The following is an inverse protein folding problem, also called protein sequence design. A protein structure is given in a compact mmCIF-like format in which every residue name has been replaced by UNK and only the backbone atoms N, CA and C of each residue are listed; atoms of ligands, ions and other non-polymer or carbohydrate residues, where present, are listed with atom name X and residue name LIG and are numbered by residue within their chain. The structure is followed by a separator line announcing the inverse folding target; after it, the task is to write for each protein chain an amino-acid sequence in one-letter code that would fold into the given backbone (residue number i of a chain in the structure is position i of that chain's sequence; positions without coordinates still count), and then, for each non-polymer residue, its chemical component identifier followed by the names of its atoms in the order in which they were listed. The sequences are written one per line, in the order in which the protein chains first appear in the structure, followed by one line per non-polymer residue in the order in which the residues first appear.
data_IF_424833717819
#
_entry.id   IF_424833717819
#
_cell.length_a   1.000
_cell.length_b   1.000
_cell.length_c   1.000
_cell.angle_alpha   90.00
_cell.angle_beta   90.00
_cell.angle_gamma   90.00
#
_symmetry.space_group_name_H-M   'P 1'
#
loop_
_entity.id
_entity.type
_entity.pdbx_description
1 polymer ?
#
# COMPACT_ATOMS: atom_id res chain seq x y z
N UNK A 1 -27.12 -47.22 6.47
CA UNK A 1 -26.51 -45.92 6.59
C UNK A 1 -27.45 -45.09 7.58
N UNK A 2 -27.02 -45.72 8.92
CA UNK A 2 -27.99 -45.34 10.07
C UNK A 2 -27.37 -43.93 10.91
N UNK A 3 -28.08 -43.01 10.85
CA UNK A 3 -27.84 -41.35 11.27
C UNK A 3 -27.49 -41.20 12.63
N UNK A 4 -26.41 -40.05 12.71
CA UNK A 4 -25.66 -40.15 13.75
C UNK A 4 -26.35 -39.81 15.09
N UNK A 5 -28.07 -39.09 14.79
CA UNK A 5 -29.25 -39.35 15.85
C UNK A 5 -29.74 -40.63 16.53
N UNK A 6 -29.49 -41.54 16.04
CA UNK A 6 -29.53 -42.71 16.99
C UNK A 6 -28.13 -43.38 17.65
N UNK A 7 -27.29 -42.70 17.37
CA UNK A 7 -25.83 -43.54 18.30
C UNK A 7 -25.79 -42.73 19.49
N UNK A 8 -26.61 -41.57 19.48
CA UNK A 8 -26.68 -40.66 21.10
C UNK A 8 -28.02 -40.79 21.51
N UNK A 9 -28.50 -41.40 21.66
CA UNK A 9 -29.71 -41.81 22.54
C UNK A 9 -30.15 -43.05 23.68
N UNK A 10 -28.55 -43.67 23.43
CA UNK A 10 -28.79 -44.65 23.90
C UNK A 10 -27.40 -44.98 25.30
N UNK A 11 -27.02 -43.88 25.70
CA UNK A 11 -26.28 -44.13 27.17
C UNK A 11 -27.14 -42.85 27.55
N UNK A 12 -27.78 -43.29 28.83
CA UNK A 12 -28.32 -42.75 29.93
C UNK A 12 -27.57 -43.38 31.29
N UNK A 13 -27.28 -42.25 32.06
CA UNK A 13 -27.27 -42.34 33.24
C UNK A 13 -26.08 -41.77 34.47
N UNK A 14 -25.55 -40.88 34.97
CA UNK A 14 -25.87 -40.51 36.06
C UNK A 14 -26.10 -38.82 36.47
N UNK A 15 -26.15 -38.05 36.86
CA UNK A 15 -26.52 -36.87 37.51
C UNK A 15 -25.60 -36.90 39.23
N UNK A 16 -24.13 -36.02 39.33
CA UNK A 16 -24.52 -35.45 40.85
C UNK A 16 -23.62 -34.06 40.42
N UNK A 17 -24.44 -32.96 40.77
CA UNK A 17 -24.06 -31.69 41.07
C UNK A 17 -22.76 -31.25 41.44
N UNK A 18 -21.99 -30.11 40.75
CA UNK A 18 -21.66 -28.78 40.98
C UNK A 18 -21.59 -27.85 40.02
N UNK A 19 -21.97 -26.68 39.58
CA UNK A 19 -22.13 -25.57 38.79
C UNK A 19 -20.89 -24.44 39.30
N UNK A 20 -20.61 -23.10 38.88
CA UNK A 20 -20.40 -23.32 37.62
C UNK A 20 -18.34 -22.75 37.28
N UNK A 21 -18.13 -22.66 35.90
CA UNK A 21 -16.78 -21.90 35.32
C UNK A 21 -17.63 -22.24 33.87
N UNK A 22 -18.21 -21.01 33.29
CA UNK A 22 -18.73 -20.78 32.40
C UNK A 22 -17.30 -20.16 30.90
N UNK A 23 -17.29 -21.28 30.39
CA UNK A 23 -16.54 -21.14 29.26
C UNK A 23 -17.34 -21.61 27.94
N UNK A 24 -17.93 -20.96 27.18
CA UNK A 24 -18.81 -20.95 25.94
C UNK A 24 -18.27 -20.49 25.08
N UNK A 25 -17.49 -21.24 24.37
CA UNK A 25 -17.19 -21.04 23.03
C UNK A 25 -18.36 -21.03 22.25
N UNK A 26 -18.64 -20.22 21.59
CA UNK A 26 -19.24 -19.53 20.30
C UNK A 26 -19.05 -20.33 19.26
N UNK A 27 -19.77 -21.43 18.97
CA UNK A 27 -19.48 -22.08 17.35
C UNK A 27 -19.98 -21.13 15.94
N UNK A 28 -19.11 -20.60 15.54
CA UNK A 28 -19.28 -19.61 14.48
C UNK A 28 -19.58 -20.49 13.28
N UNK A 29 -21.09 -20.66 12.84
CA UNK A 29 -21.40 -21.52 11.44
C UNK A 29 -21.01 -20.54 10.30
N UNK A 30 -19.92 -20.42 9.61
CA UNK A 30 -19.98 -20.51 8.09
C UNK A 30 -20.15 -19.26 7.38
N UNK A 31 -19.21 -18.22 7.03
CA UNK A 31 -18.98 -17.71 5.75
C UNK A 31 -17.52 -17.29 5.97
N UNK A 32 -17.35 -16.98 4.43
CA UNK A 32 -15.45 -17.21 4.13
C UNK A 32 -14.85 -15.97 4.03
N UNK A 33 -14.22 -15.70 5.31
CA UNK A 33 -12.90 -14.51 5.59
C UNK A 33 -11.49 -15.48 5.34
N UNK A 34 -11.17 -15.34 4.48
CA UNK A 34 -9.60 -15.94 4.84
C UNK A 34 -8.53 -14.90 5.33
N UNK A 35 -8.96 -14.47 6.79
CA UNK A 35 -7.88 -14.09 7.25
C UNK A 35 -6.80 -15.30 8.44
N UNK A 36 -6.77 -16.00 7.95
CA UNK A 36 -5.90 -17.20 8.30
C UNK A 36 -4.42 -16.67 8.01
N UNK A 37 -3.83 -15.07 8.80
CA UNK A 37 -2.58 -14.67 8.85
C UNK A 37 -1.88 -15.83 10.45
N UNK A 38 -1.75 -16.85 10.08
CA UNK A 38 -1.23 -17.85 11.11
C UNK A 38 0.33 -17.86 10.47
N UNK A 39 1.74 -17.82 11.01
CA UNK A 39 2.63 -17.68 11.29
C UNK A 39 3.40 -18.61 10.29
N UNK A 40 3.88 -18.17 8.67
CA UNK A 40 4.74 -19.37 8.07
C UNK A 40 6.06 -18.48 7.86
N UNK A 41 6.74 -17.31 9.04
CA UNK A 41 7.84 -16.67 8.68
C UNK A 41 9.30 -17.54 8.04
N UNK A 42 8.98 -18.77 8.37
CA UNK A 42 10.47 -19.41 7.64
C UNK A 42 10.23 -20.38 6.21
N UNK A 43 8.81 -19.98 5.42
CA UNK A 43 9.05 -19.95 4.34
C UNK A 43 9.38 -18.36 3.10
N UNK A 44 8.95 -17.90 4.06
CA UNK A 44 9.12 -16.11 3.52
C UNK A 44 11.04 -15.59 3.73
N UNK A 45 11.21 -15.95 4.38
CA UNK A 45 12.82 -15.90 4.43
C UNK A 45 13.56 -16.75 3.85
N UNK A 46 12.98 -18.01 3.74
CA UNK A 46 13.96 -19.19 2.66
C UNK A 46 14.06 -18.32 1.17
N UNK A 47 12.70 -18.06 0.72
CA UNK A 47 12.54 -17.09 -0.53
C UNK A 47 13.45 -16.09 -0.62
N UNK A 48 13.27 -15.31 0.52
CA UNK A 48 14.30 -14.17 0.12
C UNK A 48 15.53 -14.51 0.82
N UNK A 49 16.24 -15.10 1.30
CA UNK A 49 17.67 -15.52 1.54
C UNK A 49 17.63 -16.12 0.09
N UNK A 50 16.96 -16.81 -1.15
CA UNK A 50 17.78 -17.02 -2.68
C UNK A 50 17.34 -16.14 -3.48
N UNK A 51 16.52 -15.28 -3.03
CA UNK A 51 16.37 -13.81 -4.25
C UNK A 51 17.72 -12.85 -3.64
N UNK A 52 18.01 -12.92 -2.41
CA UNK A 52 19.14 -11.94 -2.27
C UNK A 52 20.86 -12.59 -2.55
N UNK A 53 20.86 -13.86 -2.08
CA UNK A 53 21.68 -14.74 -3.12
C UNK A 53 21.97 -14.17 -4.26
N UNK A 54 21.23 -14.31 -5.60
CA UNK A 54 21.08 -13.41 -6.44
C UNK A 54 21.72 -12.42 -6.60
N UNK A 55 20.83 -11.33 -5.70
CA UNK A 55 21.33 -10.07 -6.04
C UNK A 55 22.84 -9.07 -5.57
N UNK A 56 23.11 -9.72 -4.35
CA UNK A 56 24.58 -9.42 -3.42
C UNK A 56 25.70 -9.35 -4.77
N UNK A 57 25.60 -10.27 -5.67
CA UNK A 57 26.73 -10.97 -6.41
C UNK A 57 26.97 -9.89 -7.53
N UNK A 58 26.36 -8.69 -7.58
CA UNK A 58 26.89 -7.45 -8.72
C UNK A 58 26.07 -5.77 -8.03
N UNK A 59 26.80 -5.12 -7.12
CA UNK A 59 27.43 -4.05 -6.70
C UNK A 59 27.18 -2.77 -7.37
N UNK A 60 26.59 -2.28 -8.20
CA UNK A 60 25.92 -1.04 -8.56
C UNK A 60 24.69 -1.21 -9.18
N UNK A 61 23.53 -0.55 -8.35
CA UNK A 61 22.08 -0.09 -8.91
C UNK A 61 22.36 1.77 -9.37
N UNK A 62 22.97 2.01 -10.25
CA UNK A 62 22.65 3.14 -11.40
C UNK A 62 20.94 3.00 -11.64
N UNK A 63 20.62 4.47 -10.93
CA UNK A 63 18.91 4.84 -10.92
C UNK A 63 19.04 6.08 -12.03
N UNK A 64 19.96 5.46 -13.16
CA UNK A 64 19.28 6.48 -14.32
C UNK A 64 18.99 5.15 -15.54
N UNK A 65 17.28 4.48 -15.09
CA UNK A 65 16.56 3.98 -16.57
C UNK A 65 15.15 3.94 -16.30
N UNK A 66 14.24 4.90 -16.11
CA UNK A 66 12.91 4.20 -15.68
C UNK A 66 12.66 5.31 -16.78
N UNK A 67 12.87 5.89 -18.09
CA UNK A 67 12.33 6.36 -19.57
C UNK A 67 11.28 4.95 -20.13
N UNK A 68 10.33 5.46 -19.89
CA UNK A 68 9.07 4.90 -20.60
C UNK A 68 8.67 6.10 -22.03
N UNK A 69 9.31 5.25 -22.87
CA UNK A 69 8.13 6.00 -23.80
C UNK A 69 7.29 4.88 -24.23
N UNK A 70 6.24 5.35 -23.77
CA UNK A 70 5.13 4.93 -24.59
C UNK A 70 4.32 6.10 -25.75
N UNK A 71 4.74 5.56 -27.20
CA UNK A 71 3.91 5.68 -28.54
C UNK A 71 2.54 4.99 -28.11
N UNK A 72 1.31 5.72 -28.46
CA UNK A 72 0.13 5.21 -28.62
C UNK A 72 -0.05 5.60 -29.62
N UNK A 73 -0.35 4.90 -30.51
CA UNK A 73 -1.25 5.17 -31.80
C UNK A 73 -2.57 5.29 -31.28
N UNK A 74 -2.78 6.44 -32.02
CA UNK A 74 -3.89 7.24 -32.02
C UNK A 74 -4.81 6.72 -33.32
N UNK A 75 -5.75 6.19 -33.00
CA UNK A 75 -7.05 6.00 -34.01
C UNK A 75 -8.30 6.81 -33.07
N UNK A 76 -8.41 7.97 -33.65
CA UNK A 76 -9.50 8.56 -33.57
C UNK A 76 -10.94 8.56 -34.04
N UNK A 77 -11.97 8.55 -33.89
CA UNK A 77 -13.14 8.20 -34.44
C UNK A 77 -14.43 9.05 -33.63
N UNK A 78 -14.36 10.04 -33.38
CA UNK A 78 -16.43 10.56 -33.04
C UNK A 78 -16.76 10.24 -34.36
N UNK A 79 -17.72 9.42 -34.78
CA UNK A 79 -19.04 9.49 -35.23
C UNK A 79 -20.15 8.82 -34.73
N UNK A 80 -20.73 10.22 -34.65
CA UNK A 80 -22.66 9.75 -34.32
C UNK A 80 -23.01 8.57 -34.56
N UNK A 81 -23.79 7.34 -34.07
CA UNK A 81 -24.84 6.70 -34.73
C UNK A 81 -26.04 6.08 -33.71
N UNK A 82 -27.30 7.02 -33.70
CA UNK A 82 -28.17 5.92 -32.71
C UNK A 82 -28.58 4.81 -33.06
N UNK A 83 -28.16 3.82 -31.85
CA UNK A 83 -29.13 3.16 -32.16
C UNK A 83 -30.08 2.88 -30.90
N UNK A 84 -31.25 2.84 -30.56
CA UNK A 84 -32.27 3.09 -29.05
C UNK A 84 -32.05 1.72 -29.00
N UNK A 85 -31.83 1.60 -27.41
CA UNK A 85 -31.79 0.17 -27.16
C UNK A 85 -32.83 -0.08 -25.36
N UNK A 86 -33.84 -0.44 -25.94
CA UNK A 86 -35.18 -1.04 -24.88
C UNK A 86 -34.19 -1.68 -23.74
N UNK A 87 -33.82 -0.31 -22.44
CA UNK A 87 -33.32 -1.35 -21.25
C UNK A 87 -33.79 -0.10 -20.07
N UNK A 88 -35.01 -1.10 -19.31
CA UNK A 88 -35.68 -0.29 -18.25
C UNK A 88 -34.47 -0.03 -17.24
N UNK A 89 -34.98 1.53 -16.64
CA UNK A 89 -33.85 2.38 -15.61
C UNK A 89 -33.89 1.78 -14.48
N UNK A 90 -34.24 0.72 -14.46
CA UNK A 90 -34.32 -0.37 -12.80
C UNK A 90 -33.19 -1.83 -12.64
N UNK A 91 -32.21 -1.49 -12.76
CA UNK A 91 -31.32 -2.22 -11.99
C UNK A 91 -30.07 -1.75 -11.23
N UNK A 92 -29.94 -0.62 -10.26
CA UNK A 92 -29.01 -0.52 -9.78
C UNK A 92 -29.04 -1.59 -8.93
N UNK A 93 -27.84 -2.51 -9.23
CA UNK A 93 -27.51 -3.17 -7.89
C UNK A 93 -27.17 -2.67 -6.62
N UNK A 94 -27.61 -2.29 -6.07
CA UNK A 94 -27.45 -1.84 -4.95
C UNK A 94 -27.03 -3.01 -4.00
N UNK A 95 -25.56 -2.89 -4.13
CA UNK A 95 -24.76 -3.94 -3.35
C UNK A 95 -25.17 -3.83 -1.81
N UNK A 96 -24.98 -5.21 -0.50
CA UNK A 96 -25.32 -5.09 0.67
C UNK A 96 -24.14 -3.84 1.31
N UNK A 97 -24.69 -3.10 1.91
CA UNK A 97 -24.32 -2.11 2.49
C UNK A 97 -22.80 -2.49 3.05
N UNK A 98 -22.15 -1.64 2.72
CA UNK A 98 -20.51 -1.88 3.21
C UNK A 98 -20.72 -1.98 5.09
N UNK A 99 -19.84 -3.22 5.10
CA UNK A 99 -19.93 -4.32 6.58
C UNK A 99 -19.24 -3.01 7.55
N UNK A 100 -20.07 -1.85 7.89
CA UNK A 100 -19.26 -1.29 9.23
C UNK A 100 -18.03 -1.44 10.00
N UNK A 101 -18.36 -2.89 10.78
CA UNK A 101 -17.14 -3.58 11.45
C UNK A 101 -15.74 -3.84 10.60
N UNK A 102 -16.18 -4.26 8.73
CA UNK A 102 -15.31 -4.05 8.38
C UNK A 102 -14.35 -2.61 7.90
N UNK A 103 -14.98 -1.56 7.54
CA UNK A 103 -14.93 -0.71 7.29
C UNK A 103 -13.13 0.05 9.16
N UNK A 104 -14.30 -0.24 9.77
CA UNK A 104 -14.01 -0.21 10.86
C UNK A 104 -12.33 -0.74 12.10
N UNK A 105 -12.84 -2.08 11.46
CA UNK A 105 -11.30 -2.62 11.45
C UNK A 105 -10.08 -2.20 10.56
N UNK A 106 -10.23 -2.16 9.60
CA UNK A 106 -9.47 -1.11 8.13
C UNK A 106 -9.36 -0.48 8.90
N UNK A 107 -9.73 1.10 9.71
CA UNK A 107 -9.38 2.22 9.64
C UNK A 107 -8.61 2.25 11.23
N UNK A 108 -8.90 0.97 11.82
CA UNK A 108 -8.23 0.84 13.15
C UNK A 108 -6.60 0.03 12.63
N UNK A 109 -6.69 -0.46 11.58
CA UNK A 109 -5.44 -0.96 11.06
C UNK A 109 -4.28 -0.01 10.48
N UNK A 110 -5.34 0.78 9.25
CA UNK A 110 -4.64 1.52 9.20
C UNK A 110 -3.76 2.99 9.73
N UNK A 111 -4.75 3.49 10.96
CA UNK A 111 -4.52 4.41 11.90
C UNK A 111 -3.37 4.10 12.55
N UNK A 112 -3.62 2.74 13.22
CA UNK A 112 -2.59 2.29 14.11
C UNK A 112 -1.46 2.18 13.95
N UNK A 113 -0.97 1.29 12.73
CA UNK A 113 0.22 1.61 11.92
C UNK A 113 0.88 3.04 12.13
N UNK A 114 0.28 4.03 11.63
CA UNK A 114 0.56 5.60 11.61
C UNK A 114 1.01 5.81 13.16
N UNK A 115 0.22 5.48 13.79
CA UNK A 115 -0.07 5.66 15.55
C UNK A 115 1.47 5.17 16.31
N UNK A 116 1.93 4.25 15.43
CA UNK A 116 3.75 3.78 15.11
C UNK A 116 4.76 4.82 15.65
N UNK A 117 4.31 6.12 14.58
CA UNK A 117 5.01 6.92 14.50
C UNK A 117 5.28 7.82 15.94
N UNK A 118 3.80 7.97 16.69
CA UNK A 118 3.77 8.66 17.96
C UNK A 118 4.56 7.92 19.05
N UNK A 119 3.72 7.04 19.32
CA UNK A 119 4.74 6.25 20.38
C UNK A 119 6.10 5.03 20.13
N UNK A 120 6.36 5.00 18.79
CA UNK A 120 7.77 4.18 18.93
C UNK A 120 8.45 5.05 18.39
N UNK A 121 9.41 5.42 19.25
CA UNK A 121 11.19 6.55 18.57
C UNK A 121 11.73 5.92 17.61
N UNK A 122 11.91 4.87 17.14
CA UNK A 122 12.95 4.13 16.57
C UNK A 122 12.18 3.85 15.44
N UNK A 123 10.79 3.65 15.10
CA UNK A 123 10.07 3.60 13.97
C UNK A 123 9.92 5.33 13.55
N UNK A 124 9.77 5.98 14.43
CA UNK A 124 9.54 7.47 13.68
C UNK A 124 11.23 7.74 13.67
N UNK A 125 12.27 7.41 13.89
CA UNK A 125 13.83 7.90 13.44
C UNK A 125 13.80 7.49 12.09
N UNK A 126 13.01 5.90 11.76
CA UNK A 126 12.85 5.39 10.86
C UNK A 126 12.24 6.14 9.29
N UNK A 127 11.22 6.44 10.15
CA UNK A 127 10.73 7.18 8.87
C UNK A 127 10.76 8.59 8.61
N UNK A 128 11.53 9.29 9.45
CA UNK A 128 12.18 10.25 9.28
C UNK A 128 13.17 10.33 8.37
N UNK A 129 14.38 9.19 8.70
CA UNK A 129 15.73 9.31 7.85
C UNK A 129 15.02 8.35 6.76
N UNK A 130 14.62 7.63 6.24
CA UNK A 130 13.69 7.21 5.02
C UNK A 130 12.96 8.28 3.93
N UNK A 131 12.38 9.39 4.57
CA UNK A 131 11.97 10.73 3.99
C UNK A 131 12.97 11.99 3.64
N UNK A 132 13.69 12.30 4.39
CA UNK A 132 15.12 13.21 4.93
C UNK A 132 16.02 12.59 3.69
N UNK A 133 16.39 11.19 3.65
CA UNK A 133 17.24 10.79 2.67
C UNK A 133 16.98 11.09 1.16
N UNK A 134 15.60 11.14 0.55
CA UNK A 134 15.92 11.83 -0.19
C UNK A 134 15.19 13.39 -1.19
N UNK A 135 15.39 14.25 0.36
CA UNK A 135 14.96 15.46 0.44
C UNK A 135 17.00 15.67 0.69
N UNK A 136 17.80 15.43 1.12
CA UNK A 136 19.32 15.32 1.01
C UNK A 136 19.26 15.48 -0.74
N UNK A 137 19.71 16.60 -1.44
CA UNK A 137 20.36 16.54 -2.58
C UNK A 137 21.31 15.30 -3.34
N UNK A 138 21.09 14.73 -4.05
CA UNK A 138 22.01 14.05 -4.72
C UNK A 138 23.07 15.39 -5.31
N UNK A 139 24.47 15.52 -5.00
CA UNK A 139 25.13 16.63 -4.98
C UNK A 139 25.81 15.77 -6.11
N UNK A 140 25.33 16.02 -7.79
CA UNK A 140 26.13 15.56 -8.97
C UNK A 140 26.98 16.38 -9.81
N UNK A 141 28.09 16.84 -9.60
CA UNK A 141 28.89 17.72 -9.56
C UNK A 141 28.55 18.40 -11.34
N UNK A 142 28.22 19.44 -11.31
CA UNK A 142 28.25 20.80 -11.81
C UNK A 142 27.22 21.65 -11.46
N UNK A 143 27.39 23.38 -11.42
CA UNK A 143 26.56 24.18 -11.66
C UNK A 143 26.22 24.27 -10.02
N UNK A 144 26.83 25.48 -9.67
CA UNK A 144 26.41 25.95 -8.08
C UNK A 144 24.83 26.72 -8.49
N UNK A 145 23.85 25.85 -7.86
CA UNK A 145 22.63 26.88 -7.49
C UNK A 145 22.25 27.08 -5.99
N UNK A 146 22.75 27.71 -5.18
CA UNK A 146 22.76 27.59 -3.96
C UNK A 146 21.34 27.70 -3.25
N UNK A 147 20.50 27.93 -4.11
CA UNK A 147 18.93 27.96 -3.42
C UNK A 147 18.13 26.37 -3.33
N UNK A 148 18.07 25.88 -2.16
CA UNK A 148 17.10 24.65 -1.77
C UNK A 148 15.83 24.85 -2.34
N UNK A 149 15.28 24.52 -2.95
CA UNK A 149 13.82 24.69 -3.88
C UNK A 149 12.97 25.00 -2.42
N UNK A 150 12.21 25.63 -2.69
CA UNK A 150 10.79 26.19 -2.01
C UNK A 150 10.33 24.94 -1.20
N UNK A 151 9.73 23.68 -2.03
CA UNK A 151 9.26 22.91 -1.84
C UNK A 151 10.13 21.84 -0.77
N UNK A 152 11.33 22.03 -0.94
CA UNK A 152 12.48 21.23 0.00
C UNK A 152 12.21 21.69 0.94
N UNK A 153 12.36 22.97 1.29
CA UNK A 153 12.39 23.62 2.95
C UNK A 153 10.99 23.44 3.03
N UNK A 154 10.19 23.84 2.61
CA UNK A 154 8.77 23.88 3.12
C UNK A 154 8.57 22.27 3.69
N UNK A 155 9.16 21.31 3.29
CA UNK A 155 8.77 20.04 3.37
C UNK A 155 9.90 19.26 4.79
N UNK A 156 10.96 19.53 4.51
CA UNK A 156 11.62 19.78 5.66
C UNK A 156 10.98 20.46 7.06
N UNK A 157 10.89 21.52 6.95
CA UNK A 157 10.03 22.51 7.63
C UNK A 157 8.99 21.54 8.10
N UNK A 158 8.21 21.19 7.77
CA UNK A 158 6.82 20.66 8.24
C UNK A 158 7.15 19.33 9.00
N UNK A 159 8.17 18.30 8.60
CA UNK A 159 8.86 17.47 9.16
C UNK A 159 9.46 17.67 10.20
N UNK A 160 10.26 18.23 10.87
CA UNK A 160 10.44 18.99 12.19
C UNK A 160 9.53 19.40 13.02
N UNK A 161 8.01 20.39 12.07
CA UNK A 161 7.79 20.09 13.33
C UNK A 161 7.00 19.78 13.65
N UNK A 162 6.48 18.79 12.97
CA UNK A 162 5.83 17.49 13.55
C UNK A 162 6.09 16.62 14.28
N UNK A 163 7.68 16.02 14.09
CA UNK A 163 8.12 15.66 15.03
C UNK A 163 8.48 16.32 16.83
N UNK A 164 8.91 17.83 16.25
CA UNK A 164 9.25 18.72 17.73
C UNK A 164 7.51 18.39 18.51
N UNK A 165 6.54 18.56 18.02
CA UNK A 165 4.91 18.44 18.05
C UNK A 165 4.52 16.82 18.89
N UNK A 166 5.27 16.03 18.40
CA UNK A 166 5.26 14.36 19.41
C UNK A 166 5.92 14.21 19.88
N UNK A 167 7.09 14.90 20.48
CA UNK A 167 8.10 15.25 21.68
C UNK A 167 7.63 16.06 22.32
N UNK A 168 7.07 17.35 22.15
CA UNK A 168 6.24 18.32 23.29
C UNK A 168 4.70 18.08 23.34
N UNK A 169 4.55 17.40 24.11
CA UNK A 169 3.18 16.83 24.58
C UNK A 169 2.67 17.92 25.88
N UNK A 170 3.59 18.94 26.64
CA UNK A 170 3.16 19.65 27.25
C UNK A 170 2.94 20.98 26.36
N UNK A 171 2.71 21.10 25.01
CA UNK A 171 2.32 22.60 24.32
C UNK A 171 0.83 23.07 24.82
N UNK A 172 0.86 24.38 24.90
CA UNK A 172 -0.58 25.06 24.83
C UNK A 172 -1.44 24.20 23.46
N UNK A 173 -2.70 23.96 23.98
CA UNK A 173 -3.95 23.35 23.32
C UNK A 173 -3.78 23.99 21.79
N UNK A 174 -4.00 25.57 21.72
CA UNK A 174 -3.92 26.14 20.63
C UNK A 174 -3.01 26.29 19.32
N UNK A 175 -1.85 26.72 20.33
CA UNK A 175 -0.39 26.37 19.84
C UNK A 175 0.23 24.89 18.60
N UNK A 176 -0.15 23.75 19.21
CA UNK A 176 -0.62 22.66 18.55
C UNK A 176 -1.57 22.87 17.47
N UNK A 177 -2.59 23.30 17.54
CA UNK A 177 -3.65 23.58 16.46
C UNK A 177 -2.91 24.16 15.46
N UNK A 178 -2.44 25.41 15.83
CA UNK A 178 -1.72 26.41 15.00
C UNK A 178 -1.04 25.76 14.07
N UNK A 179 0.16 25.35 14.76
CA UNK A 179 1.15 24.48 14.28
C UNK A 179 0.79 22.91 13.22
N UNK A 180 0.02 22.35 14.06
CA UNK A 180 -1.22 21.38 13.02
C UNK A 180 -1.38 22.08 11.76
N UNK A 181 -2.38 23.04 11.43
CA UNK A 181 -3.08 23.86 10.16
C UNK A 181 -1.47 24.27 9.60
N UNK A 182 -0.60 24.70 10.03
CA UNK A 182 0.50 25.40 9.28
C UNK A 182 1.37 24.01 8.74
N UNK A 183 1.64 23.18 9.52
CA UNK A 183 1.74 21.59 8.50
C UNK A 183 0.94 21.19 7.72
N UNK A 184 -0.12 21.01 7.24
CA UNK A 184 -1.46 20.72 6.54
C UNK A 184 -0.94 21.12 5.89
N UNK A 185 -0.90 22.83 5.84
CA UNK A 185 -0.96 23.47 4.55
C UNK A 185 0.30 23.44 3.67
N UNK A 186 0.98 23.58 4.01
CA UNK A 186 2.74 23.40 3.77
C UNK A 186 3.09 21.79 2.76
N UNK A 187 2.23 20.68 3.47
CA UNK A 187 2.50 18.97 3.29
C UNK A 187 1.27 19.30 1.85
N UNK A 188 0.11 19.75 1.73
CA UNK A 188 -0.89 19.96 0.91
C UNK A 188 -0.49 20.30 -0.69
N UNK A 189 0.43 21.13 -0.67
CA UNK A 189 0.93 22.08 -2.28
C UNK A 189 2.15 20.77 -2.02
N UNK A 190 3.07 20.00 -1.23
CA UNK A 190 3.42 18.97 -1.58
C UNK A 190 3.06 17.88 -2.27
N UNK A 191 1.84 17.66 -1.94
CA UNK A 191 0.56 16.21 -1.72
C UNK A 191 0.44 16.84 -3.59
N UNK A 192 0.63 18.03 -4.00
CA UNK A 192 -0.60 18.22 -4.74
C UNK A 192 0.43 17.95 -5.87
N UNK A 193 1.52 18.24 -6.25
CA UNK A 193 2.48 18.32 -6.95
C UNK A 193 2.98 16.65 -8.07
N UNK A 194 2.13 15.90 -7.67
CA UNK A 194 1.80 14.26 -8.27
C UNK A 194 0.40 14.27 -9.03
N UNK A 195 -0.59 15.20 -8.91
CA UNK A 195 -2.16 15.34 -9.11
C UNK A 195 -1.87 15.54 -11.03
N UNK A 196 -1.09 15.85 -11.62
CA UNK A 196 -1.07 16.54 -13.01
C UNK A 196 -0.38 16.22 -14.19
N UNK A 197 0.23 15.29 -13.90
CA UNK A 197 1.84 15.17 -14.88
C UNK A 197 1.10 13.99 -15.50
N UNK A 198 0.99 13.71 -17.08
CA UNK A 198 1.35 12.99 -17.87
C UNK A 198 2.43 12.42 -18.16
N UNK A 199 3.67 13.19 -17.58
CA UNK A 199 4.89 13.37 -17.53
C UNK A 199 5.55 12.78 -16.24
N UNK A 200 6.72 11.98 -15.99
CA UNK A 200 7.57 12.10 -14.58
C UNK A 200 7.74 13.25 -14.08
N UNK A 201 7.28 14.41 -13.57
CA UNK A 201 7.97 15.09 -13.05
C UNK A 201 9.14 15.19 -11.74
N UNK A 202 10.12 16.26 -11.94
CA UNK A 202 10.73 16.26 -10.77
C UNK A 202 11.53 17.30 -10.51
N UNK A 203 11.56 17.48 -9.08
CA UNK A 203 12.04 18.64 -7.99
C UNK A 203 13.53 18.66 -7.53
N UNK A 204 14.42 19.13 -7.83
CA UNK A 204 15.33 19.42 -7.89
C UNK A 204 16.33 17.57 -8.23
N UNK A 205 15.83 16.93 -9.08
CA UNK A 205 16.15 16.01 -9.58
C UNK A 205 15.32 14.74 -8.74
N UNK A 206 14.71 14.99 -7.75
CA UNK A 206 13.68 14.21 -7.36
C UNK A 206 12.59 13.79 -7.76
N UNK A 207 11.73 12.45 -8.33
CA UNK A 207 10.32 12.61 -8.59
C UNK A 207 9.32 12.92 -7.65
N UNK A 208 8.02 13.71 -8.52
CA UNK A 208 7.52 14.31 -6.91
C UNK A 208 6.32 13.49 -7.14
N UNK A 209 5.96 12.25 -7.67
CA UNK A 209 5.52 10.83 -6.66
C UNK A 209 6.42 10.48 -5.43
N UNK A 210 7.39 10.56 -5.31
CA UNK A 210 7.86 10.37 -3.94
C UNK A 210 7.79 11.64 -2.76
N UNK A 211 8.12 13.08 -3.30
CA UNK A 211 8.19 13.74 -2.55
C UNK A 211 6.84 13.98 -2.06
N UNK A 212 5.36 13.36 -3.01
CA UNK A 212 4.53 13.43 -2.58
C UNK A 212 3.94 12.13 -1.72
N UNK A 213 4.17 11.22 -2.05
CA UNK A 213 3.94 9.97 -0.69
C UNK A 213 4.69 10.31 0.75
N UNK A 214 6.08 11.19 0.56
CA UNK A 214 6.22 11.26 2.01
C UNK A 214 5.29 12.24 2.53
N UNK A 215 4.97 13.22 1.85
CA UNK A 215 4.14 14.49 2.10
C UNK A 215 2.50 13.67 2.58
N UNK A 216 2.32 12.48 1.91
CA UNK A 216 0.78 11.71 2.13
C UNK A 216 1.07 11.07 3.40
N UNK A 217 2.27 10.62 3.80
CA UNK A 217 2.66 9.88 5.37
C UNK A 217 2.45 11.31 6.15
N UNK A 218 3.08 12.23 6.09
CA UNK A 218 3.02 13.19 6.98
C UNK A 218 1.50 13.92 7.10
N UNK A 219 1.21 14.10 6.32
CA UNK A 219 -0.62 14.05 6.23
C UNK A 219 -1.17 12.93 7.36
N UNK A 220 -0.74 11.91 6.64
CA UNK A 220 -1.47 10.98 7.99
C UNK A 220 -1.16 10.73 9.65
N UNK A 221 -0.03 11.08 9.43
CA UNK A 221 0.84 11.25 11.51
C UNK A 221 -0.22 12.59 11.56
N UNK A 222 -0.33 13.76 10.79
CA UNK A 222 -0.69 14.65 10.67
C UNK A 222 -2.34 14.67 11.93
N UNK A 223 -3.30 13.80 10.76
CA UNK A 223 -4.41 13.54 11.19
C UNK A 223 -4.98 12.57 12.40
N UNK A 224 -3.09 12.00 12.39
CA UNK A 224 -3.76 11.20 13.87
C UNK A 224 -3.14 11.68 14.46
N UNK A 225 -2.02 12.73 15.04
CA UNK A 225 -2.57 13.23 15.86
C UNK A 225 -3.74 14.60 16.30
N UNK A 226 -4.55 15.24 15.32
CA UNK A 226 -5.99 15.41 15.16
C UNK A 226 -6.48 14.40 15.71
N UNK A 227 -6.69 13.42 15.97
CA UNK A 227 -7.72 12.00 16.09
C UNK A 227 -8.43 11.89 14.85
N UNK A 228 -8.05 11.85 13.88
CA UNK A 228 -9.06 11.61 12.85
C UNK A 228 -8.64 10.36 12.27
N UNK A 229 -9.09 9.52 12.46
CA UNK A 229 -8.10 8.34 12.38
C UNK A 229 -9.02 7.80 10.56
N UNK A 230 -9.88 8.30 10.29
CA UNK A 230 -10.43 7.79 8.87
C UNK A 230 -9.80 8.74 7.98
N UNK A 231 -9.69 10.07 8.47
CA UNK A 231 -8.53 10.96 7.39
C UNK A 231 -7.45 10.73 7.20
N UNK A 232 -7.07 10.32 8.25
CA UNK A 232 -5.35 9.50 8.38
C UNK A 232 -5.26 8.56 7.56
N UNK A 233 -6.14 7.31 8.00
CA UNK A 233 -6.06 6.21 6.87
C UNK A 233 -6.40 6.30 5.21
N UNK A 234 -7.41 7.80 5.14
CA UNK A 234 -7.04 7.70 3.25
C UNK A 234 -5.69 8.48 3.09
N UNK A 235 -4.83 9.07 3.92
CA UNK A 235 -3.52 9.39 3.45
C UNK A 235 -2.56 7.89 3.50
N UNK A 236 -2.52 7.12 4.39
CA UNK A 236 -1.42 6.64 4.28
C UNK A 236 -1.84 5.25 2.97
N UNK A 237 -3.06 5.27 2.14
CA UNK A 237 -3.41 4.79 1.59
C UNK A 237 -2.92 5.45 0.14
N UNK A 238 -2.74 7.20 0.00
CA UNK A 238 -2.39 7.75 -0.63
C UNK A 238 -1.48 7.57 -1.13
N UNK A 239 -0.40 7.22 -0.13
CA UNK A 239 1.32 6.83 -0.31
C UNK A 239 1.27 5.80 -1.14
N UNK A 240 0.07 4.82 -1.37
CA UNK A 240 0.54 3.69 -2.61
C UNK A 240 0.15 4.26 -3.64
N UNK A 241 -1.14 4.94 -4.06
CA UNK A 241 -1.43 5.76 -5.42
C UNK A 241 -0.20 6.56 -5.41
N UNK A 242 0.46 7.13 -4.63
CA UNK A 242 1.49 8.51 -5.61
C UNK A 242 2.55 7.73 -6.19
N UNK A 243 3.57 6.37 -4.55
CA UNK A 243 4.51 6.16 -5.34
C UNK A 243 4.65 5.00 -4.99
N UNK A 244 3.63 4.15 -5.59
CA UNK A 244 3.51 2.35 -5.05
C UNK A 244 4.92 1.62 -5.14
N UNK A 245 5.94 1.73 -6.15
CA UNK A 245 7.10 0.63 -6.14
C UNK A 245 7.83 1.24 -4.68
N UNK A 246 8.02 3.15 -4.43
CA UNK A 246 8.99 3.54 -3.41
C UNK A 246 8.24 3.48 -2.16
N UNK A 247 6.74 3.19 -1.82
CA UNK A 247 5.79 2.77 -0.90
C UNK A 247 6.46 0.83 -0.12
N UNK A 248 6.51 0.50 -1.30
CA UNK A 248 6.63 -1.11 -0.83
C UNK A 248 7.66 -1.65 -0.99
N UNK A 249 9.15 -0.68 -0.95
CA UNK A 249 10.27 -1.33 -1.16
C UNK A 249 10.88 -1.05 -0.13
N UNK A 250 10.81 0.31 -0.02
CA UNK A 250 11.22 1.77 1.02
C UNK A 250 10.92 2.65 1.81
N UNK A 251 9.34 2.94 1.68
CA UNK A 251 9.19 3.70 3.09
C UNK A 251 8.18 3.43 3.69
N UNK A 252 7.19 2.18 3.45
CA UNK A 252 6.62 1.27 4.32
C UNK A 252 6.28 -0.17 3.86
N UNK A 253 7.29 -0.72 3.49
CA UNK A 253 7.50 -2.29 3.19
C UNK A 253 6.73 -2.98 3.79
N UNK A 254 6.69 -3.04 5.17
CA UNK A 254 5.96 -4.06 6.41
C UNK A 254 4.52 -3.98 6.22
N UNK A 255 4.32 -2.79 5.71
CA UNK A 255 2.49 -2.61 5.66
C UNK A 255 2.19 -3.05 4.90
N UNK A 256 2.88 -2.69 3.55
CA UNK A 256 2.73 -3.42 2.25
C UNK A 256 2.15 -5.15 2.37
N UNK A 257 3.20 -5.68 2.55
CA UNK A 257 3.19 -6.90 3.11
C UNK A 257 2.01 -7.49 3.84
N UNK A 258 1.66 -6.92 5.30
CA UNK A 258 0.59 -6.99 5.81
C UNK A 258 -0.88 -6.80 4.90
N UNK A 259 -0.71 -5.80 4.05
CA UNK A 259 -2.00 -5.29 3.62
C UNK A 259 -2.23 -5.74 2.18
N UNK A 260 -1.61 -5.53 1.31
CA UNK A 260 -1.70 -5.71 -0.29
C UNK A 260 -0.86 -7.11 -0.79
N UNK A 261 0.39 -7.57 -0.27
CA UNK A 261 0.82 -9.02 -0.69
C UNK A 261 -0.11 -10.17 -0.69
N UNK A 262 -0.81 -10.40 0.15
CA UNK A 262 -2.35 -11.40 0.35
C UNK A 262 -2.89 -11.48 -1.00
N UNK A 263 -3.00 -10.27 -0.99
CA UNK A 263 -4.13 -10.32 -3.07
C UNK A 263 -3.46 -10.08 -4.55
N UNK A 264 -1.92 -10.02 -3.98
CA UNK A 264 -0.91 -9.94 -4.95
C UNK A 264 -0.04 -10.99 -5.08
N UNK A 265 -0.68 -12.35 -4.64
CA UNK A 265 0.92 -13.45 -4.00
C UNK A 265 1.19 -14.13 -5.76
N UNK A 266 -0.18 -14.23 -6.09
CA UNK A 266 -0.16 -15.20 -7.45
C UNK A 266 0.70 -14.28 -8.42
N UNK A 267 1.08 -13.06 -8.20
CA UNK A 267 2.14 -12.29 -9.18
C UNK A 267 4.01 -13.12 -8.81
N UNK A 268 3.70 -12.91 -7.64
CA UNK A 268 4.93 -13.37 -6.88
C UNK A 268 5.22 -14.84 -7.40
N UNK A 269 4.48 -15.74 -6.63
CA UNK A 269 4.64 -17.00 -7.35
C UNK A 269 4.64 -17.39 -9.16
N UNK A 270 3.98 -16.31 -9.88
CA UNK A 270 4.10 -16.31 -11.35
C UNK A 270 5.95 -16.10 -11.98
N UNK A 271 6.07 -14.88 -10.74
CA UNK A 271 7.44 -14.30 -11.30
C UNK A 271 8.53 -15.45 -10.56
N UNK A 272 8.20 -15.79 -9.65
CA UNK A 272 9.48 -17.17 -9.80
C UNK A 272 9.05 -17.92 -10.46
N UNK A 273 8.34 -18.85 -11.08
CA UNK A 273 7.89 -19.55 -12.00
C UNK A 273 8.40 -19.05 -13.43
N UNK A 274 8.50 -17.84 -14.04
CA UNK A 274 9.27 -17.41 -14.49
C UNK A 274 11.01 -17.26 -14.93
N UNK A 275 11.34 -17.27 -13.74
CA UNK A 275 12.71 -16.89 -13.37
C UNK A 275 13.14 -18.27 -13.40
N UNK A 276 12.82 -19.26 -12.66
CA UNK A 276 13.38 -20.76 -13.01
C UNK A 276 13.33 -20.99 -14.91
N UNK A 277 12.23 -20.76 -14.78
CA UNK A 277 12.12 -21.17 -16.79
C UNK A 277 13.43 -20.11 -17.46
N UNK A 278 13.75 -19.53 -16.97
CA UNK A 278 14.92 -18.76 -17.83
C UNK A 278 16.25 -19.31 -17.65
N UNK A 279 16.04 -19.68 -16.12
CA UNK A 279 17.27 -20.34 -15.75
C UNK A 279 17.98 -21.42 -16.31
N UNK A 280 16.57 -22.21 -16.36
CA UNK A 280 16.56 -23.75 -17.27
C UNK A 280 17.04 -23.51 -18.99
N UNK A 281 16.54 -22.07 -19.33
CA UNK A 281 17.08 -22.06 -20.74
C UNK A 281 18.36 -22.39 -21.37
N UNK A 282 18.40 -23.05 -22.60
CA UNK A 282 19.78 -23.10 -23.13
C UNK A 282 20.46 -21.97 -23.81
N UNK A 283 19.86 -20.94 -23.62
CA UNK A 283 20.01 -19.36 -24.45
C UNK A 283 21.34 -19.31 -23.72
N UNK A 284 21.97 -18.45 -24.31
CA UNK A 284 23.22 -17.28 -23.96
C UNK A 284 23.23 -16.80 -22.76
N UNK A 285 24.05 -16.25 -22.01
CA UNK A 285 23.68 -15.86 -20.42
C UNK A 285 23.69 -14.25 -20.49
N UNK A 286 23.98 -13.97 -21.65
CA UNK A 286 23.58 -12.07 -21.94
C UNK A 286 22.13 -12.04 -22.60
N UNK A 287 21.79 -13.38 -23.12
CA UNK A 287 20.35 -13.13 -23.59
C UNK A 287 19.20 -13.91 -22.02
N UNK A 288 19.67 -14.72 -21.11
CA UNK A 288 18.95 -14.70 -20.16
C UNK A 288 18.83 -13.29 -19.14
N UNK A 289 20.06 -12.69 -19.15
CA UNK A 289 20.15 -11.27 -18.39
C UNK A 289 19.13 -10.42 -19.12
N UNK A 290 19.15 -10.52 -20.58
CA UNK A 290 18.21 -9.51 -20.68
C UNK A 290 16.88 -9.68 -20.62
N UNK A 291 16.65 -11.29 -20.60
CA UNK A 291 15.06 -11.26 -20.32
C UNK A 291 14.97 -11.35 -18.71
N UNK A 292 15.53 -11.44 -18.16
CA UNK A 292 15.59 -11.46 -16.39
C UNK A 292 15.04 -10.04 -16.15
N UNK A 293 16.04 -8.64 -16.74
CA UNK A 293 15.69 -7.53 -16.76
C UNK A 293 14.37 -6.80 -17.24
N UNK A 294 13.77 -7.23 -18.33
CA UNK A 294 12.60 -7.59 -18.84
C UNK A 294 11.24 -8.14 -17.87
N UNK A 295 11.69 -9.16 -17.28
CA UNK A 295 11.07 -10.00 -16.19
C UNK A 295 10.46 -9.17 -15.39
N UNK A 296 11.71 -9.24 -14.37
CA UNK A 296 11.72 -7.49 -13.33
C UNK A 296 11.11 -6.60 -13.40
N UNK A 297 11.21 -6.18 -14.49
CA UNK A 297 10.15 -4.31 -15.05
C UNK A 297 8.45 -5.23 -15.17
N UNK A 298 8.58 -6.15 -15.95
CA UNK A 298 7.13 -6.48 -15.95
C UNK A 298 6.26 -7.30 -14.17
N UNK A 299 7.07 -7.68 -13.71
CA UNK A 299 6.34 -7.98 -12.53
C UNK A 299 6.49 -6.83 -11.97
N UNK A 300 7.32 -5.81 -11.43
CA UNK A 300 6.95 -4.65 -10.86
C UNK A 300 5.84 -3.96 -11.07
N UNK A 301 6.17 -3.48 -12.61
CA UNK A 301 4.74 -2.83 -12.67
C UNK A 301 3.68 -3.68 -12.88
N UNK A 302 3.81 -4.58 -12.78
CA UNK A 302 2.25 -5.69 -12.33
C UNK A 302 2.24 -5.48 -10.91
N UNK A 303 2.83 -5.43 -10.12
CA UNK A 303 2.52 -5.56 -8.53
C UNK A 303 2.62 -3.79 -8.11
N UNK A 304 2.93 -3.00 -8.93
CA UNK A 304 2.71 -1.52 -8.58
C UNK A 304 1.24 -1.12 -9.32
N UNK A 305 0.53 -1.78 -10.53
CA UNK A 305 -0.55 -1.71 -10.87
C UNK A 305 -1.69 -1.86 -9.88
N UNK A 306 -1.55 -3.33 -9.09
CA UNK A 306 -2.38 -4.03 -8.18
C UNK A 306 -1.92 -3.25 -6.97
N UNK A 307 -1.17 -3.02 -6.55
CA UNK A 307 -0.96 -2.02 -5.28
C UNK A 307 -1.84 -0.54 -4.93
N UNK A 308 -1.75 -0.24 -6.63
CA UNK A 308 -2.67 0.99 -7.10
C UNK A 308 -3.84 0.64 -7.09
N UNK A 309 -4.71 -0.49 -7.80
CA UNK A 309 -6.06 -0.79 -7.64
C UNK A 309 -6.60 -1.08 -6.47
N UNK A 310 -6.04 -1.75 -5.59
CA UNK A 310 -6.35 -2.34 -4.14
C UNK A 310 -5.94 -1.16 -3.13
N UNK A 311 -5.47 0.02 -3.37
CA UNK A 311 -4.96 1.32 -2.51
C UNK A 311 -6.41 2.12 -2.50
N UNK A 312 -6.85 2.36 -3.91
CA UNK A 312 -8.14 2.81 -4.11
C UNK A 312 -9.48 2.40 -3.84
N UNK A 313 -9.45 0.82 -3.85
CA UNK A 313 -10.65 -0.22 -3.20
C UNK A 313 -10.93 0.38 -1.83
N UNK A 314 -9.46 0.27 -1.12
CA UNK A 314 -9.82 0.43 0.15
C UNK A 314 -10.15 2.11 0.64
N UNK A 315 -9.24 3.22 0.10
CA UNK A 315 -9.53 4.49 -0.08
C UNK A 315 -11.29 4.73 -0.08
N UNK A 316 -12.01 3.65 -0.82
CA UNK A 316 -13.34 3.91 -1.15
C UNK A 316 -14.27 3.66 -0.14
N UNK A 317 -13.41 2.53 0.21
CA UNK A 317 -14.27 2.14 1.81
C UNK A 317 -14.39 2.94 3.10
N UNK A 318 -13.04 3.76 2.82
CA UNK A 318 -13.15 5.00 3.57
C UNK A 318 -13.71 6.23 3.77
N UNK A 319 -14.94 6.21 2.45
CA UNK A 319 -15.85 7.22 2.01
C UNK A 319 -16.78 7.14 3.23
N UNK A 320 -17.26 7.88 3.62
CA UNK A 320 -18.81 7.92 4.38
C UNK A 320 -19.70 7.40 3.44
N UNK A 321 -20.83 6.92 3.68
CA UNK A 321 -22.27 6.63 2.88
C UNK A 321 -22.17 6.15 1.32
N UNK A 322 -20.92 5.08 1.25
CA UNK A 322 -20.67 4.24 -0.30
C UNK A 322 -20.71 2.80 -0.18
N UNK A 323 -21.22 2.68 -1.34
CA UNK A 323 -21.55 1.31 -1.58
C UNK A 323 -20.17 0.44 -1.27
N UNK A 324 -19.98 -0.73 -1.23
CA UNK A 324 -19.28 -1.91 -1.39
C UNK A 324 -18.43 -1.63 -3.08
N UNK A 325 -17.06 -1.03 -3.58
CA UNK A 325 -17.06 -1.55 -4.63
C UNK A 325 -16.62 -2.73 -5.12
N UNK A 326 -16.48 -2.99 -6.33
CA UNK A 326 -16.03 -4.26 -6.87
C UNK A 326 -14.94 -4.58 -6.44
N UNK A 327 -14.37 -5.79 -6.03
CA UNK A 327 -13.10 -6.24 -5.42
C UNK A 327 -12.20 -6.15 -6.79
N UNK A 328 -11.10 -5.82 -6.98
CA UNK A 328 -9.75 -5.44 -8.25
C UNK A 328 -9.43 -6.72 -8.30
N UNK A 329 -9.07 -6.70 -9.90
CA UNK A 329 -8.76 -8.16 -10.53
C UNK A 329 -7.52 -7.94 -10.89
N UNK A 330 -6.62 -8.37 -10.70
CA UNK A 330 -4.96 -8.06 -11.39
C UNK A 330 -4.34 -9.32 -12.36
N UNK A 331 -4.83 -9.50 -13.17
CA UNK A 331 -4.45 -10.11 -14.28
C UNK A 331 -2.79 -10.80 -14.19
N UNK A 332 -2.45 -11.89 -14.42
CA UNK A 332 -1.15 -12.38 -14.78
C UNK A 332 -0.43 -11.55 -15.99
N UNK A 333 0.57 -11.47 -15.98
CA UNK A 333 1.73 -10.79 -17.56
C UNK A 333 1.19 -12.02 -18.54
N UNK A 334 1.07 -11.89 -19.50
CA UNK A 334 1.39 -13.15 -20.73
C UNK A 334 2.65 -13.56 -20.36
N UNK A 335 2.90 -15.15 -20.78
CA UNK A 335 3.96 -15.50 -20.61
C UNK A 335 4.21 -15.90 -22.17
N UNK A 336 6.06 -15.57 -21.81
CA UNK A 336 7.00 -15.14 -23.30
C UNK A 336 7.59 -16.79 -23.70
#
# INVERSE_FOLDING_TARGET
MTSLRELLTQEGFKQTNKLPKETKEITLTSLPLPLQIYHDKKIIDCFDQKLDEAMIQKGSFSYDLFQTNNERVCTSAEETSNSKSLVSPDSRREGPPLNEVAIRALVSILSDYVERYIKDNFFRKTIFEKCHSYLVRRKNSSESCDNESEILVKMKLSIENIDKLVHDQGTIKELKIKSLRNSIELLTIIAELNSNSLQVATTCGIPNSHLSACAQLYMAIVYKLQKNNRVCARHLMQVFCDAPFFARTYLVPEFWELLFLPHLLHLKIWYAEEIETISDSNESDGVKEKKMKYLTRVYNNKVDIGTIMFALYYKQWLKVGTIEPPLPVVPLPSRH
#
